data_IF_380609641303
#
_entry.id   IF_380609641303
#
_cell.length_a   1.000
_cell.length_b   1.000
_cell.length_c   1.000
_cell.angle_alpha   90.00
_cell.angle_beta   90.00
_cell.angle_gamma   90.00
#
_symmetry.space_group_name_H-M   'P 1'
#
loop_
_entity.id
_entity.type
_entity.pdbx_description
1 polymer ?
#
# COMPACT_ATOMS: atom_id res chain seq x y z
N UNK A 1 8.37 -5.07 -14.18
CA UNK A 1 8.35 -3.90 -13.35
C UNK A 1 7.06 -3.95 -12.68
N UNK A 2 6.70 -3.62 -11.75
CA UNK A 2 5.38 -3.84 -10.77
C UNK A 2 4.34 -2.85 -10.92
N UNK A 3 3.10 -2.82 -10.79
CA UNK A 3 2.50 -2.05 -11.22
C UNK A 3 2.16 -1.19 -10.15
N UNK A 4 1.84 0.02 -10.28
CA UNK A 4 1.79 0.97 -9.10
C UNK A 4 0.31 0.77 -8.26
N UNK A 5 0.46 0.76 -7.09
CA UNK A 5 -0.52 0.40 -6.32
C UNK A 5 -0.68 1.20 -5.21
N UNK A 6 -2.28 1.78 -4.80
CA UNK A 6 -2.32 2.37 -3.73
C UNK A 6 -2.41 1.84 -2.49
N UNK A 7 -2.34 2.13 -1.22
CA UNK A 7 -2.44 1.58 -0.08
C UNK A 7 -3.31 1.86 0.80
N UNK A 8 -4.04 1.55 1.90
CA UNK A 8 -4.97 1.78 2.66
C UNK A 8 -4.48 2.52 3.65
N UNK A 9 -4.71 3.54 3.89
CA UNK A 9 -4.48 4.76 4.89
C UNK A 9 -4.78 4.32 6.46
N UNK A 10 -5.96 3.85 6.45
CA UNK A 10 -6.77 3.51 7.67
C UNK A 10 -5.68 2.49 8.71
N UNK A 11 -5.05 1.32 7.87
CA UNK A 11 -4.23 0.41 7.94
C UNK A 11 -2.61 0.66 8.57
N UNK A 12 -2.32 1.78 8.25
CA UNK A 12 -1.56 2.55 8.86
C UNK A 12 -1.15 3.54 9.18
N UNK A 13 -2.06 4.24 10.00
CA UNK A 13 -2.55 4.86 10.91
C UNK A 13 -3.40 4.49 11.38
N UNK A 14 -3.49 3.12 12.58
CA UNK A 14 -4.30 2.97 13.66
C UNK A 14 -5.00 4.03 14.40
N UNK A 15 -3.92 5.09 14.45
CA UNK A 15 -4.40 6.04 15.49
C UNK A 15 -5.48 6.75 14.98
N UNK A 16 -6.00 7.28 13.52
CA UNK A 16 -6.52 7.86 12.92
C UNK A 16 -5.92 9.46 13.18
N UNK A 17 -5.11 9.50 13.03
CA UNK A 17 -4.21 11.28 13.00
C UNK A 17 -4.53 11.99 11.85
N UNK A 18 -4.68 11.16 10.87
CA UNK A 18 -5.36 11.77 9.73
C UNK A 18 -6.30 11.69 10.25
N UNK A 19 -7.52 13.02 10.29
CA UNK A 19 -8.35 13.36 10.69
C UNK A 19 -9.52 12.97 9.42
N UNK A 20 -10.87 13.09 10.03
CA UNK A 20 -12.01 13.20 9.24
C UNK A 20 -12.34 13.22 7.51
N UNK A 21 -11.18 13.87 6.99
CA UNK A 21 -10.91 14.56 5.47
C UNK A 21 -9.96 13.98 5.06
N UNK A 22 -8.99 12.89 5.46
CA UNK A 22 -8.07 12.15 5.25
C UNK A 22 -7.97 11.12 4.37
N UNK A 23 -7.35 11.00 2.93
CA UNK A 23 -7.50 10.28 1.92
C UNK A 23 -7.29 8.72 2.58
N UNK A 24 -8.70 7.84 2.34
CA UNK A 24 -8.90 6.86 2.89
C UNK A 24 -7.15 6.05 1.61
N UNK A 25 -7.23 6.49 0.84
CA UNK A 25 -5.68 5.77 -0.09
C UNK A 25 -4.77 6.28 -0.01
N UNK A 26 -3.45 5.81 0.26
CA UNK A 26 -2.30 6.21 0.46
C UNK A 26 -1.45 5.88 -0.77
N UNK A 27 0.15 6.96 -1.56
CA UNK A 27 0.76 6.78 -2.36
C UNK A 27 0.86 5.86 -3.29
N UNK A 28 1.67 6.12 -4.16
CA UNK A 28 1.73 5.15 -5.25
C UNK A 28 3.10 4.46 -4.32
N UNK A 29 2.75 2.95 -4.18
CA UNK A 29 3.83 1.97 -4.14
C UNK A 29 4.06 0.80 -5.28
N UNK A 30 4.96 0.10 -5.09
CA UNK A 30 5.00 -0.46 -6.12
C UNK A 30 5.37 -2.14 -5.53
N UNK A 31 4.58 -3.61 -5.80
CA UNK A 31 4.84 -4.63 -5.76
C UNK A 31 6.13 -4.97 -5.86
N UNK A 32 7.01 -5.50 -4.65
CA UNK A 32 8.00 -6.20 -5.04
C UNK A 32 8.30 -7.29 -4.76
N UNK A 33 7.47 -7.63 -3.67
CA UNK A 33 7.61 -9.27 -3.50
C UNK A 33 6.12 -10.22 -2.93
N UNK A 34 5.76 -10.97 -3.72
CA UNK A 34 4.25 -11.70 -3.51
C UNK A 34 4.79 -12.92 -2.15
N UNK A 35 4.25 -12.76 -1.23
CA UNK A 35 4.64 -13.47 -0.05
C UNK A 35 3.78 -14.85 -0.32
N UNK A 36 2.05 -14.44 -0.26
CA UNK A 36 1.33 -15.91 -0.59
C UNK A 36 0.36 -15.05 -1.51
N UNK A 37 -0.58 -16.02 -2.10
CA UNK A 37 -1.36 -15.75 -2.63
C UNK A 37 -2.57 -14.73 -1.72
N UNK A 38 -1.97 -13.40 -2.27
CA UNK A 38 -3.07 -12.31 -1.80
C UNK A 38 -2.42 -11.46 -0.57
N UNK A 39 -1.23 -12.00 -0.45
CA UNK A 39 -0.28 -10.89 0.40
C UNK A 39 0.85 -10.92 -0.16
N UNK A 40 1.36 -9.15 -0.24
CA UNK A 40 2.69 -8.51 -0.88
C UNK A 40 3.06 -8.02 0.04
N UNK A 41 4.65 -7.68 -0.49
CA UNK A 41 5.62 -6.49 0.41
C UNK A 41 5.23 -5.34 -0.83
N UNK A 42 5.10 -4.43 -0.41
CA UNK A 42 5.44 -3.00 -1.37
C UNK A 42 6.55 -2.50 -1.49
N UNK A 43 7.07 -1.82 -2.15
CA UNK A 43 7.81 -0.65 -1.76
C UNK A 43 7.90 0.58 -2.28
N UNK A 44 7.91 1.92 -2.08
CA UNK A 44 8.07 3.23 -2.17
C UNK A 44 8.47 3.28 -3.64
N UNK A 45 8.25 4.34 -4.13
CA UNK A 45 8.36 4.95 -5.57
C UNK A 45 9.90 5.07 -5.40
N UNK A 46 10.67 5.05 -4.40
CA UNK A 46 12.27 5.15 -4.65
C UNK A 46 12.74 3.98 -4.22
N UNK A 47 12.16 2.78 -4.24
CA UNK A 47 12.53 1.55 -3.66
C UNK A 47 12.75 1.24 -3.08
N UNK A 48 12.57 1.76 -1.50
CA UNK A 48 12.59 0.99 -0.05
C UNK A 48 11.29 0.36 -0.33
N UNK A 49 11.97 -1.22 0.17
CA UNK A 49 10.59 -2.05 0.65
C UNK A 49 10.13 -1.28 1.87
N UNK A 50 8.74 -1.78 2.28
CA UNK A 50 8.22 -1.42 3.24
C UNK A 50 7.93 -2.25 4.24
N UNK A 51 8.49 -2.51 5.87
CA UNK A 51 8.91 -3.66 6.22
C UNK A 51 7.26 -4.65 6.89
N UNK A 52 6.15 -4.04 6.21
CA UNK A 52 5.38 -4.31 6.42
C UNK A 52 4.50 -5.63 5.22
N UNK A 53 4.12 -6.63 5.39
CA UNK A 53 3.37 -7.47 4.34
C UNK A 53 1.41 -6.82 4.19
N UNK A 54 1.58 -6.43 2.79
CA UNK A 54 0.29 -5.78 2.70
C UNK A 54 -0.85 -6.63 2.14
N UNK A 55 -2.13 -7.56 2.65
CA UNK A 55 -3.29 -7.72 1.94
C UNK A 55 -3.57 -7.21 0.32
N UNK A 56 -4.09 -7.77 -0.10
CA UNK A 56 -4.46 -7.57 -1.54
C UNK A 56 -6.01 -6.42 -1.12
N UNK A 57 -6.42 -6.87 -0.26
CA UNK A 57 -8.23 -6.15 0.46
C UNK A 57 -7.15 -4.74 0.60
N UNK A 58 -6.24 -4.38 0.76
CA UNK A 58 -5.88 -3.18 1.41
C UNK A 58 -5.31 -2.10 0.41
N UNK A 59 -4.96 -3.17 -0.42
CA UNK A 59 -4.62 -2.68 -2.23
C UNK A 59 -5.41 -2.15 -3.10
N UNK A 60 -5.07 -1.00 -3.78
CA UNK A 60 -6.10 -0.60 -5.08
C UNK A 60 -4.68 -0.29 -6.04
N UNK A 61 -5.05 -1.25 -7.06
CA UNK A 61 -4.42 -1.17 -8.54
C UNK A 61 -5.14 0.25 -9.14
N UNK A 62 -3.38 0.89 -9.16
CA UNK A 62 -3.78 1.89 -10.11
C UNK A 62 -3.26 1.86 -11.67
N UNK A 63 -4.70 1.76 -12.37
CA UNK A 63 -5.25 1.93 -13.88
C UNK A 63 -4.46 3.15 -14.19
N UNK A 64 -3.25 3.12 -15.04
CA UNK A 64 -3.08 4.14 -15.98
C UNK A 64 -3.47 3.91 -17.32
#
# INVERSE_FOLDING_TARGET
>A
MGDPVLRRAEVSDPRRTRGKLALRWEGPYRVTQVIRDGSYILSTMEGRALPQTWHVSNLKKLYV
#
